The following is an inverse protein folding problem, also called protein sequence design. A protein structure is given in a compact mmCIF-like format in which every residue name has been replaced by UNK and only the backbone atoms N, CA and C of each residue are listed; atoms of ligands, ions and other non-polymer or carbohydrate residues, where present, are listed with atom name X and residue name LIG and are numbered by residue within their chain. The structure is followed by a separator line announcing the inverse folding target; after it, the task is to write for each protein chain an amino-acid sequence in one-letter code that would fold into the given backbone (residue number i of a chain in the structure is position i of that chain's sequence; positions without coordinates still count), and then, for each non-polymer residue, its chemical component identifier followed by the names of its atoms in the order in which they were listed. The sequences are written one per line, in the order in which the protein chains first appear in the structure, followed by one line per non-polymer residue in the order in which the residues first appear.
data_IF_580044109402
#
_entry.id   IF_580044109402
#
_cell.length_a   1.000
_cell.length_b   1.000
_cell.length_c   1.000
_cell.angle_alpha   90.00
_cell.angle_beta   90.00
_cell.angle_gamma   90.00
#
_symmetry.space_group_name_H-M   'P 1'
#
loop_
_entity.id
_entity.type
_entity.pdbx_description
1 polymer ?
#
# COMPACT_ATOMS: atom_id res chain seq x y z
N UNK A 1 -12.73 16.37 -16.75
CA UNK A 1 -12.15 15.67 -16.04
C UNK A 1 -11.35 16.01 -14.92
N UNK A 2 -11.43 16.08 -13.66
CA UNK A 2 -10.69 16.54 -12.21
C UNK A 2 -9.03 16.47 -13.07
N UNK A 3 -8.32 17.38 -12.09
CA UNK A 3 -6.56 17.54 -12.49
C UNK A 3 -6.60 16.12 -11.31
N UNK A 4 -5.41 15.44 -11.75
CA UNK A 4 -5.09 14.51 -11.15
C UNK A 4 -3.24 14.71 -10.80
N UNK A 5 -2.72 14.11 -10.07
CA UNK A 5 -1.67 14.27 -9.13
C UNK A 5 -1.00 12.42 -9.36
N UNK A 6 -0.39 11.56 -10.25
CA UNK A 6 -0.11 10.35 -10.29
C UNK A 6 1.32 10.08 -9.91
N UNK A 7 1.79 9.67 -9.10
CA UNK A 7 3.00 9.71 -8.54
C UNK A 7 3.59 7.81 -8.65
N UNK A 8 4.58 7.64 -9.18
CA UNK A 8 5.21 6.52 -9.33
C UNK A 8 6.38 6.08 -9.23
N UNK A 9 6.56 5.24 -7.38
CA UNK A 9 7.80 5.11 -7.39
C UNK A 9 8.36 3.92 -7.43
N UNK A 10 10.21 3.56 -8.39
CA UNK A 10 10.08 2.89 -8.84
C UNK A 10 11.84 2.35 -7.96
N UNK A 11 12.29 1.31 -8.78
CA UNK A 11 13.51 0.60 -8.24
C UNK A 11 14.51 2.21 -8.13
N UNK A 12 14.43 2.91 -9.53
CA UNK A 12 15.33 3.77 -9.93
C UNK A 12 15.17 5.63 -9.60
N UNK A 13 13.68 5.53 -9.30
CA UNK A 13 13.67 7.14 -8.86
C UNK A 13 11.93 7.41 -8.76
N UNK A 14 11.41 8.33 -8.76
CA UNK A 14 10.13 8.63 -9.01
C UNK A 14 9.83 9.14 -10.03
N UNK A 15 8.81 9.21 -10.44
CA UNK A 15 7.66 9.83 -11.80
C UNK A 15 6.67 10.30 -11.18
N UNK A 16 6.49 11.75 -11.37
CA UNK A 16 5.14 12.40 -11.30
C UNK A 16 4.68 12.19 -12.57
N UNK A 17 3.23 12.05 -12.84
CA UNK A 17 2.41 12.68 -13.56
C UNK A 17 1.70 13.21 -13.30
N UNK A 18 0.98 14.25 -14.25
CA UNK A 18 -0.39 15.25 -14.56
C UNK A 18 -1.44 15.00 -15.25
N UNK A 19 -2.69 14.75 -15.13
CA UNK A 19 -3.64 14.85 -15.79
C UNK A 19 -4.27 16.54 -15.79
N UNK A 20 -4.43 16.67 -17.19
CA UNK A 20 -5.14 18.51 -17.35
C UNK A 20 -5.97 18.11 -18.28
N UNK A 21 -6.76 18.63 -18.53
CA UNK A 21 -7.58 18.31 -19.70
C UNK A 21 -7.57 17.02 -20.29
N UNK A 22 -7.70 15.87 -19.51
CA UNK A 22 -7.84 14.82 -19.92
C UNK A 22 -6.17 14.46 -20.72
N UNK A 23 -5.56 14.95 -20.59
CA UNK A 23 -4.25 14.38 -20.97
C UNK A 23 -3.26 14.20 -19.86
N UNK A 24 -2.38 13.28 -20.14
CA UNK A 24 -1.13 13.19 -18.74
C UNK A 24 0.01 13.56 -19.49
N UNK A 25 0.76 14.01 -18.93
CA UNK A 25 2.00 15.06 -18.76
C UNK A 25 3.19 14.37 -17.47
N UNK A 26 4.41 13.87 -18.18
CA UNK A 26 5.03 13.13 -17.36
C UNK A 26 6.50 13.99 -16.81
N UNK A 27 7.11 13.81 -15.93
CA UNK A 27 8.41 15.08 -15.39
C UNK A 27 9.19 14.20 -15.37
N UNK A 28 10.40 15.02 -15.68
CA UNK A 28 11.77 14.05 -15.36
C UNK A 28 12.38 13.81 -14.01
N UNK A 29 12.67 12.24 -14.29
CA UNK A 29 12.50 11.55 -13.01
C UNK A 29 13.73 12.24 -11.83
N UNK A 30 13.09 12.09 -10.35
CA UNK A 30 13.48 12.96 -9.08
C UNK A 30 13.84 11.49 -8.55
N UNK A 31 14.74 11.56 -7.70
CA UNK A 31 15.93 10.67 -6.57
C UNK A 31 16.36 9.87 -7.48
N UNK A 32 16.97 9.72 -8.70
CA UNK A 32 17.36 8.96 -9.48
C UNK A 32 18.98 8.43 -9.07
N UNK A 33 18.83 7.05 -9.23
CA UNK A 33 19.24 5.83 -9.07
C UNK A 33 18.86 5.13 -7.42
N UNK A 34 17.80 5.97 -6.66
CA UNK A 34 17.34 5.52 -5.27
C UNK A 34 15.93 4.78 -5.79
N UNK A 35 15.77 3.76 -5.12
CA UNK A 35 14.60 3.11 -5.25
C UNK A 35 13.57 3.97 -4.28
N UNK A 36 12.13 3.79 -4.80
CA UNK A 36 11.34 4.63 -4.21
C UNK A 36 10.17 3.39 -3.82
N UNK A 37 9.91 3.13 -2.28
CA UNK A 37 9.01 1.93 -2.00
C UNK A 37 7.59 2.80 -1.23
N UNK A 38 7.65 3.86 -1.01
CA UNK A 38 6.85 4.57 -0.70
C UNK A 38 6.35 6.11 -0.98
N UNK A 39 5.19 6.91 -1.38
CA UNK A 39 4.64 7.93 -1.38
C UNK A 39 3.46 8.06 -0.65
N UNK A 40 3.19 8.89 -0.23
CA UNK A 40 1.81 9.33 0.36
C UNK A 40 1.55 10.95 -0.14
N UNK A 41 0.70 11.30 -0.58
CA UNK A 41 -0.44 12.33 -0.95
C UNK A 41 -1.10 13.03 0.02
N UNK A 42 -0.65 13.76 0.98
CA UNK A 42 -1.36 14.39 1.92
C UNK A 42 -1.99 15.70 1.16
N UNK A 43 -3.30 15.76 1.26
CA UNK A 43 -4.20 16.86 0.73
C UNK A 43 -5.10 17.20 2.20
N UNK A 44 -4.25 17.51 3.11
CA UNK A 44 -5.32 17.70 4.27
C UNK A 44 -4.59 19.33 4.85
N UNK A 45 -3.55 19.22 4.64
CA UNK A 45 -3.16 20.96 4.20
C UNK A 45 -3.61 21.83 3.38
N UNK A 46 -3.90 23.10 3.37
CA UNK A 46 -4.51 24.19 2.44
C UNK A 46 -3.16 23.88 0.99
N UNK A 47 -1.66 23.63 1.78
CA UNK A 47 -0.79 23.35 0.34
C UNK A 47 -0.69 21.40 0.66
N UNK A 48 -0.98 20.43 -0.17
CA UNK A 48 -0.68 19.38 -0.64
C UNK A 48 0.64 19.49 -0.29
N UNK A 49 1.15 18.05 0.49
CA UNK A 49 2.39 17.78 0.91
C UNK A 49 2.66 16.44 0.52
N UNK A 50 3.55 16.37 -0.65
CA UNK A 50 4.19 14.82 -0.91
C UNK A 50 5.33 14.45 0.13
N UNK A 51 4.90 13.30 0.35
CA UNK A 51 5.95 11.93 1.12
C UNK A 51 6.80 11.08 0.52
N UNK A 52 7.89 10.83 0.64
CA UNK A 52 8.75 10.17 -0.10
C UNK A 52 9.39 9.18 0.33
N UNK A 53 9.13 7.60 0.85
CA UNK A 53 10.33 6.89 1.24
C UNK A 53 11.36 6.43 0.02
N UNK A 54 12.51 6.90 -0.06
CA UNK A 54 13.20 6.59 -0.53
C UNK A 54 14.58 5.85 -0.10
N UNK A 55 15.42 5.16 -0.93
CA UNK A 55 16.65 3.95 -0.50
C UNK A 55 17.71 4.32 -1.44
N UNK A 56 18.47 4.90 -0.94
CA UNK A 56 19.66 5.08 -1.87
C UNK A 56 20.90 3.81 -1.74
N UNK A 57 21.27 3.46 -2.29
CA UNK A 57 22.42 2.59 -2.25
C UNK A 57 23.57 2.94 -1.75
N UNK A 58 23.79 4.10 -1.28
CA UNK A 58 25.03 5.28 -1.45
C UNK A 58 24.83 5.48 0.00
N UNK A 59 23.40 5.95 0.29
CA UNK A 59 23.09 7.08 1.56
C UNK A 59 22.06 6.60 2.37
N UNK A 60 22.06 5.32 2.09
CA UNK A 60 20.92 4.97 3.07
C UNK A 60 19.40 5.49 2.73
N UNK A 61 18.54 4.41 3.37
CA UNK A 61 16.70 5.35 3.61
C UNK A 61 16.48 6.27 4.31
N UNK A 62 15.84 7.34 3.38
CA UNK A 62 15.08 8.39 3.85
C UNK A 62 13.84 8.63 3.53
N UNK A 63 13.20 9.76 4.31
CA UNK A 63 11.96 10.49 3.69
C UNK A 63 12.00 11.64 3.64
N UNK A 64 11.74 12.07 2.02
CA UNK A 64 12.13 13.31 1.36
C UNK A 64 9.88 14.10 1.59
N UNK A 65 10.14 15.45 1.93
CA UNK A 65 8.97 15.79 1.28
C UNK A 65 8.87 17.34 -0.17
N UNK A 66 7.74 17.64 -0.09
CA UNK A 66 7.53 18.59 -1.28
C UNK A 66 6.41 19.17 -0.92
N UNK A 67 6.24 20.79 -0.83
CA UNK A 67 4.92 21.58 -0.29
C UNK A 67 4.71 22.51 -2.17
N UNK A 68 5.23 21.46 -3.11
CA UNK A 68 4.78 22.15 -4.68
C UNK A 68 4.48 21.29 -5.21
N UNK A 69 4.05 20.53 -4.75
CA UNK A 69 3.74 19.00 -5.73
C UNK A 69 4.63 18.03 -6.58
N UNK A 70 6.20 17.95 -5.94
CA UNK A 70 7.15 17.48 -6.24
C UNK A 70 7.91 18.54 -7.28
N UNK A 71 7.51 19.71 -7.53
CA UNK A 71 8.86 20.77 -7.98
C UNK A 71 9.65 20.94 -7.28
N UNK A 72 10.07 20.91 -6.02
CA UNK A 72 11.24 20.65 -5.39
C UNK A 72 11.11 20.09 -3.71
N UNK A 73 12.28 19.51 -3.79
CA UNK A 73 12.36 18.48 -2.58
C UNK A 73 13.19 19.47 -1.86
N UNK A 74 12.22 19.01 -0.28
CA UNK A 74 13.62 18.97 1.22
C UNK A 74 14.30 17.95 1.58
N UNK A 75 15.07 17.68 1.71
CA UNK A 75 15.93 16.79 2.63
C UNK A 75 15.84 17.21 3.99
N UNK A 76 15.62 16.29 4.77
CA UNK A 76 15.60 16.54 6.08
C UNK A 76 17.18 16.56 7.27
N UNK A 77 16.71 18.22 7.53
CA UNK A 77 18.54 18.36 8.26
C UNK A 77 19.25 16.81 9.00
N UNK A 78 18.48 16.16 9.79
CA UNK A 78 18.28 14.82 10.14
C UNK A 78 18.01 13.65 9.89
N UNK A 79 17.73 12.26 9.58
CA UNK A 79 17.21 11.18 9.43
C UNK A 79 15.91 11.31 9.87
N UNK A 80 14.85 11.04 9.22
CA UNK A 80 13.72 11.52 9.69
C UNK A 80 12.94 10.36 10.32
N UNK A 81 13.54 9.29 10.43
CA UNK A 81 13.14 8.17 10.49
C UNK A 81 14.90 7.48 11.02
N UNK A 82 14.26 7.44 12.47
CA UNK A 82 16.00 7.12 13.15
C UNK A 82 15.60 5.76 14.32
N UNK A 83 16.09 4.92 14.46
CA UNK A 83 15.51 3.73 15.11
C UNK A 83 16.61 4.14 16.71
N UNK A 84 15.79 4.16 17.67
CA UNK A 84 16.25 4.43 18.90
C UNK A 84 17.38 3.53 18.88
N UNK A 85 18.87 4.03 19.72
CA UNK A 85 20.15 3.45 20.08
C UNK A 85 19.92 1.69 20.92
N UNK A 86 19.12 2.07 21.78
CA UNK A 86 19.12 0.73 22.27
C UNK A 86 18.59 -0.47 21.90
N UNK A 87 17.65 -0.38 20.65
CA UNK A 87 16.92 -1.55 19.99
C UNK A 87 17.79 -1.82 19.11
N UNK A 88 19.18 -1.82 18.92
CA UNK A 88 20.37 -1.98 18.09
C UNK A 88 19.61 -2.61 16.59
N UNK A 89 18.68 -1.95 15.50
CA UNK A 89 18.39 -1.97 14.54
C UNK A 89 18.43 -0.70 13.91
N UNK A 90 18.79 -0.73 12.20
CA UNK A 90 18.64 0.25 11.70
C UNK A 90 17.67 -0.10 10.59
N UNK A 91 17.41 1.45 10.03
CA UNK A 91 16.28 1.22 8.75
C UNK A 91 16.73 0.62 7.62
N UNK A 92 16.47 0.06 7.21
CA UNK A 92 16.43 -0.39 5.74
C UNK A 92 15.78 0.33 4.87
N UNK A 93 14.35 0.10 5.07
CA UNK A 93 13.39 0.81 4.15
C UNK A 93 12.03 1.37 4.56
N UNK A 94 11.54 2.42 3.99
CA UNK A 94 10.28 3.01 4.41
C UNK A 94 9.35 2.36 3.37
N UNK A 95 8.12 1.22 4.09
CA UNK A 95 7.51 0.52 3.22
C UNK A 95 6.19 1.29 2.87
N UNK A 96 5.59 1.80 4.03
CA UNK A 96 4.22 3.09 3.93
C UNK A 96 4.47 4.22 4.32
N UNK A 97 4.07 4.86 3.86
CA UNK A 97 3.44 6.49 4.39
C UNK A 97 2.21 6.49 4.53
N UNK A 98 1.52 6.79 5.73
CA UNK A 98 0.16 7.00 5.55
C UNK A 98 -0.33 8.19 6.80
N UNK A 99 -0.86 9.41 5.64
CA UNK A 99 -0.87 10.54 6.25
C UNK A 99 -2.37 9.78 7.37
N UNK A 100 -3.01 10.43 8.51
CA UNK A 100 -3.88 10.18 9.28
C UNK A 100 -5.22 10.79 8.78
N UNK A 101 -6.26 11.02 9.00
CA UNK A 101 -7.35 11.63 9.00
C UNK A 101 -7.53 12.60 9.33
N UNK A 102 -8.40 13.40 8.52
CA UNK A 102 -8.52 15.36 8.52
C UNK A 102 -8.59 15.57 10.37
N UNK A 103 -9.14 15.35 10.87
CA UNK A 103 -8.99 15.71 12.66
C UNK A 103 -7.74 15.34 13.15
N UNK A 104 -6.58 14.19 12.68
CA UNK A 104 -5.38 14.40 13.20
C UNK A 104 -4.41 15.30 12.18
N UNK A 105 -3.78 16.60 12.07
CA UNK A 105 -3.85 17.13 11.27
C UNK A 105 -2.27 17.13 11.53
N UNK A 106 -0.98 17.18 11.22
CA UNK A 106 0.15 16.34 11.04
C UNK A 106 0.90 15.09 11.43
N UNK A 107 -0.34 14.37 11.76
CA UNK A 107 0.03 12.85 12.14
C UNK A 107 0.37 12.06 11.03
N UNK A 108 1.34 11.61 10.72
CA UNK A 108 1.55 10.29 9.42
C UNK A 108 2.49 9.33 10.08
N UNK A 109 2.04 7.88 9.56
CA UNK A 109 2.60 6.96 10.12
C UNK A 109 3.31 6.55 9.28
N UNK A 110 4.27 5.83 9.54
CA UNK A 110 5.89 5.13 8.46
C UNK A 110 5.64 4.08 8.81
N UNK A 111 5.22 2.63 7.98
CA UNK A 111 5.77 1.42 8.21
C UNK A 111 7.01 1.15 7.93
N UNK A 112 7.83 0.04 8.44
CA UNK A 112 10.01 0.10 7.65
C UNK A 112 9.97 -1.42 7.75
N UNK A 113 11.02 -1.44 7.38
CA UNK A 113 11.86 -2.72 7.35
C UNK A 113 13.27 -1.76 8.31
N UNK A 114 13.33 -2.59 9.15
CA UNK A 114 12.83 -4.07 9.55
C UNK A 114 11.31 -3.78 10.55
N UNK A 115 10.52 -4.70 10.73
CA UNK A 115 8.74 -4.30 10.78
C UNK A 115 8.94 -3.73 12.13
N UNK A 116 8.48 -2.24 11.78
CA UNK A 116 8.39 -1.65 12.77
C UNK A 116 7.55 -0.08 12.23
N UNK A 117 6.85 0.35 13.35
CA UNK A 117 5.64 1.72 12.83
C UNK A 117 6.28 2.98 14.13
N UNK A 118 6.36 4.14 12.76
CA UNK A 118 6.51 5.43 13.30
C UNK A 118 5.55 6.26 12.91
N UNK A 119 5.37 7.20 14.30
CA UNK A 119 4.51 8.32 14.09
C UNK A 119 5.18 9.45 14.04
N UNK A 120 4.76 10.48 13.06
CA UNK A 120 5.12 11.62 12.73
C UNK A 120 4.07 12.57 13.55
N UNK A 121 4.24 13.76 13.97
CA UNK A 121 3.14 14.69 14.54
C UNK A 121 3.42 16.05 13.60
N UNK A 122 4.29 16.61 13.06
CA UNK A 122 4.69 17.67 12.34
C UNK A 122 4.85 17.21 10.76
N UNK A 123 3.99 16.37 10.31
CA UNK A 123 3.53 16.30 8.66
C UNK A 123 4.48 15.35 8.36
N UNK A 124 5.41 14.76 8.74
CA UNK A 124 6.19 13.54 8.08
C UNK A 124 7.51 14.40 8.31
N UNK A 125 7.72 15.52 8.70
CA UNK A 125 9.34 16.10 8.98
C UNK A 125 10.48 15.09 9.52
N UNK A 126 9.83 14.45 10.99
CA UNK A 126 10.50 13.58 12.53
C UNK A 126 9.26 12.65 12.14
N UNK A 127 9.86 11.55 12.70
CA UNK A 127 8.95 10.30 13.20
C UNK A 127 9.43 9.94 14.18
N UNK A 128 8.97 8.88 15.16
CA UNK A 128 8.96 8.41 16.60
C UNK A 128 8.53 7.08 16.69
N UNK A 129 9.47 6.33 17.21
CA UNK A 129 9.01 4.63 17.09
C UNK A 129 7.84 4.41 18.39
N UNK A 130 6.88 3.90 17.29
CA UNK A 130 5.50 3.16 18.08
C UNK A 130 6.47 2.30 18.80
N UNK A 131 6.78 2.38 20.33
CA UNK A 131 7.62 1.42 20.87
C UNK A 131 6.58 0.18 21.87
N UNK A 132 5.20 0.28 21.55
CA UNK A 132 4.39 -0.61 22.09
C UNK A 132 4.36 -1.77 21.09
N UNK A 133 4.82 -1.35 20.03
CA UNK A 133 4.77 -2.27 18.79
C UNK A 133 5.51 -3.24 18.47
N UNK A 134 6.42 -2.45 18.66
CA UNK A 134 8.32 -2.91 18.60
C UNK A 134 8.25 -3.48 19.56
N UNK A 135 7.90 -3.81 21.23
CA UNK A 135 7.90 -4.63 22.02
C UNK A 135 7.06 -5.60 22.04
N UNK A 136 6.34 -5.59 21.27
CA UNK A 136 5.17 -6.33 21.39
C UNK A 136 5.58 -7.92 21.85
N UNK A 137 4.58 -8.94 22.71
CA UNK A 137 5.57 -10.19 23.13
C UNK A 137 5.76 -11.24 22.10
N UNK A 138 5.01 -10.95 21.30
CA UNK A 138 5.02 -12.33 19.88
C UNK A 138 6.37 -11.48 18.95
N UNK A 139 6.68 -10.54 19.07
CA UNK A 139 7.96 -10.25 17.96
C UNK A 139 9.46 -10.60 17.79
N UNK A 140 9.57 -11.76 19.25
CA UNK A 140 10.75 -12.39 18.98
C UNK A 140 10.07 -14.18 18.26
N UNK A 141 9.20 -14.34 17.90
CA UNK A 141 8.59 -15.04 17.03
C UNK A 141 8.36 -14.57 15.45
N UNK A 142 8.60 -13.39 15.13
CA UNK A 142 8.01 -13.13 13.87
C UNK A 142 9.09 -13.06 13.30
N UNK A 143 9.09 -13.82 11.95
CA UNK A 143 10.14 -14.57 10.78
C UNK A 143 9.63 -13.80 9.23
N UNK A 144 10.95 -13.67 8.76
CA UNK A 144 10.81 -12.92 7.61
C UNK A 144 10.41 -13.53 6.79
N UNK A 145 9.73 -13.26 6.00
CA UNK A 145 8.87 -13.88 4.44
C UNK A 145 10.00 -13.27 3.41
N UNK A 146 10.34 -13.94 1.95
CA UNK A 146 10.66 -13.85 0.66
C UNK A 146 11.11 -11.75 0.55
N UNK A 147 9.91 -11.19 0.97
CA UNK A 147 9.91 -10.30 0.29
C UNK A 147 10.75 -9.15 2.11
N UNK A 148 11.40 -9.39 3.02
CA UNK A 148 12.13 -9.20 4.65
C UNK A 148 10.34 -9.10 5.15
N UNK A 149 11.01 -8.46 6.28
CA UNK A 149 9.97 -8.60 7.58
C UNK A 149 9.63 -7.14 7.58
N UNK A 150 8.60 -6.73 7.51
CA UNK A 150 8.23 -4.77 7.56
C UNK A 150 6.37 -4.99 7.94
N UNK A 151 6.54 -3.54 8.49
CA UNK A 151 4.70 -3.24 8.56
C UNK A 151 4.80 -2.49 7.13
N UNK A 152 4.08 -3.08 6.55
CA UNK A 152 3.69 -2.17 4.84
C UNK A 152 2.34 -2.46 4.73
N UNK A 153 1.38 -1.98 5.61
CA UNK A 153 0.43 -1.43 5.55
C UNK A 153 -0.16 -0.85 7.10
N UNK A 154 -0.92 0.59 6.96
CA UNK A 154 -1.34 1.14 7.77
C UNK A 154 -2.34 1.61 7.49
N UNK A 155 -3.91 1.10 8.45
CA UNK A 155 -5.23 1.61 8.31
C UNK A 155 -5.39 2.40 9.18
N UNK A 156 -6.04 3.79 8.85
CA UNK A 156 -6.99 4.60 10.26
C UNK A 156 -8.04 4.37 10.01
N UNK A 157 -8.90 4.89 11.32
CA UNK A 157 -10.19 5.06 11.15
C UNK A 157 -10.43 6.32 11.12
N UNK A 158 -11.23 6.78 10.29
CA UNK A 158 -11.80 8.75 10.40
C UNK A 158 -12.46 8.66 11.58
N UNK A 159 -13.15 7.71 11.92
CA UNK A 159 -14.15 7.77 13.01
C UNK A 159 -13.58 7.98 14.73
N UNK A 160 -12.20 7.53 14.54
CA UNK A 160 -11.44 7.41 15.94
C UNK A 160 -10.30 7.21 15.34
N UNK A 161 -9.52 8.96 16.37
CA UNK A 161 -7.95 8.72 15.78
C UNK A 161 -7.28 7.49 16.76
N UNK A 162 -8.07 6.68 17.90
CA UNK A 162 -7.23 5.73 18.46
C UNK A 162 -6.73 4.25 18.13
N UNK A 163 -8.07 4.50 16.72
CA UNK A 163 -8.05 3.26 15.83
C UNK A 163 -6.99 2.85 15.08
N UNK A 164 -5.49 2.22 15.01
CA UNK A 164 -4.93 2.17 14.07
C UNK A 164 -4.97 0.26 13.80
N UNK A 165 -4.76 -0.03 12.50
CA UNK A 165 -4.13 -1.45 11.99
C UNK A 165 -3.06 -1.27 11.05
N UNK A 166 -2.38 -2.32 11.35
CA UNK A 166 -1.07 -2.64 10.66
C UNK A 166 -0.96 -3.85 10.34
N UNK A 167 -0.57 -4.09 8.72
CA UNK A 167 -0.45 -5.32 8.45
C UNK A 167 1.36 -5.26 8.43
N UNK A 168 1.60 -6.49 9.17
CA UNK A 168 2.91 -7.22 8.94
C UNK A 168 3.39 -8.51 8.08
N UNK A 169 4.56 -8.39 7.44
CA UNK A 169 4.99 -9.76 6.54
C UNK A 169 6.50 -9.41 6.70
N UNK A 170 6.31 -10.99 7.85
CA UNK A 170 5.22 -11.90 7.85
C UNK A 170 5.21 -12.21 9.83
N UNK A 171 3.85 -11.88 10.30
CA UNK A 171 3.28 -11.73 11.36
C UNK A 171 1.90 -11.36 11.56
N UNK A 172 1.44 -11.00 10.74
CA UNK A 172 0.13 -10.80 10.60
C UNK A 172 -0.49 -9.36 10.34
N UNK A 173 -1.97 -9.24 10.85
CA UNK A 173 -2.64 -7.85 11.06
C UNK A 173 -2.52 -7.66 13.05
N UNK A 174 -1.68 -6.43 13.04
CA UNK A 174 -2.12 -6.23 14.37
C UNK A 174 -3.19 -4.29 14.44
N UNK A 175 -3.61 -4.54 15.87
CA UNK A 175 -4.77 -3.54 15.97
C UNK A 175 -4.52 -2.62 17.24
N UNK A 176 -4.53 -1.69 17.17
CA UNK A 176 -4.93 -0.73 18.45
C UNK A 176 -6.04 -0.28 18.66
N UNK A 177 -7.00 0.15 19.55
CA UNK A 177 -7.95 0.68 19.88
C UNK A 177 -7.55 2.12 20.89
N UNK A 178 -6.14 2.54 20.84
CA UNK A 178 -6.21 3.52 22.04
C UNK A 178 -4.65 4.00 21.86
N UNK A 179 -4.58 4.32 20.74
CA UNK A 179 -3.60 5.95 19.79
C UNK A 179 -1.81 4.86 19.78
N UNK A 180 -2.00 3.37 19.78
CA UNK A 180 -0.66 2.77 19.99
C UNK A 180 -0.09 2.31 21.04
N UNK A 181 -1.12 2.69 22.07
CA UNK A 181 -0.77 2.37 23.42
C UNK A 181 -0.54 0.95 23.54
N UNK A 182 -1.42 0.16 23.11
CA UNK A 182 -1.48 -1.26 22.71
C UNK A 182 -1.62 -2.10 21.74
N UNK A 183 -1.07 -3.24 21.81
CA UNK A 183 -1.53 -3.82 19.72
C UNK A 183 -1.81 -5.25 20.02
N UNK A 184 -3.10 -5.77 19.65
CA UNK A 184 -3.44 -7.23 19.45
C UNK A 184 -3.62 -7.83 18.30
N UNK A 185 -3.58 -8.70 18.08
CA UNK A 185 -3.08 -9.67 16.85
C UNK A 185 -4.23 -9.87 16.39
N UNK A 186 -4.96 -9.55 15.37
CA UNK A 186 -6.42 -9.20 14.35
C UNK A 186 -6.09 -9.77 13.29
N UNK A 187 -6.26 -12.07 13.35
CA UNK A 187 -5.82 -12.92 12.44
C UNK A 187 -6.99 -13.71 12.36
N UNK A 188 -8.03 -13.54 13.21
CA UNK A 188 -9.06 -14.71 13.28
C UNK A 188 -9.54 -14.94 11.68
N UNK A 189 -9.51 -16.30 11.51
CA UNK A 189 -9.87 -16.63 10.18
C UNK A 189 -9.02 -17.21 8.82
N UNK A 190 -7.55 -16.14 8.98
CA UNK A 190 -6.88 -15.69 7.90
C UNK A 190 -6.12 -16.74 8.38
N UNK A 191 -6.21 -17.79 7.17
CA UNK A 191 -4.64 -19.13 6.96
C UNK A 191 -3.35 -18.33 6.82
N UNK A 192 -2.28 -19.47 7.04
CA UNK A 192 -1.10 -19.43 7.38
C UNK A 192 -0.89 -21.10 6.71
N UNK A 193 -0.75 -21.63 6.10
CA UNK A 193 -0.87 -22.94 5.67
C UNK A 193 0.81 -23.17 5.57
N UNK A 194 1.37 -22.54 5.80
CA UNK A 194 3.20 -22.84 6.03
C UNK A 194 3.57 -22.65 7.47
N UNK A 195 2.47 -22.82 8.26
CA UNK A 195 2.75 -22.74 9.57
C UNK A 195 2.06 -24.49 10.03
N UNK A 196 2.52 -24.93 11.59
CA UNK A 196 1.72 -25.86 12.10
C UNK A 196 0.49 -26.19 12.04
N UNK A 197 -0.23 -24.82 12.73
CA UNK A 197 -0.98 -24.34 12.99
C UNK A 197 -2.12 -23.83 11.92
N UNK A 198 -2.98 -24.22 11.05
CA UNK A 198 -3.55 -22.81 9.74
C UNK A 198 -4.37 -21.61 9.72
N UNK A 199 -4.60 -21.79 11.48
CA UNK A 199 -5.06 -20.45 11.56
C UNK A 199 -4.84 -20.09 12.86
N UNK A 200 -3.53 -19.75 12.97
CA UNK A 200 -2.29 -19.28 14.01
C UNK A 200 -3.11 -17.77 14.43
N UNK A 201 -2.60 -17.45 16.34
CA UNK A 201 -3.02 -16.04 16.65
C UNK A 201 -2.30 -14.78 15.71
N UNK A 202 -0.91 -15.03 15.38
CA UNK A 202 0.01 -14.70 14.33
C UNK A 202 0.63 -15.45 13.39
N UNK A 203 1.56 -14.47 12.60
CA UNK A 203 2.45 -15.28 11.36
C UNK A 203 2.18 -15.60 10.20
N UNK A 204 0.66 -15.17 9.86
CA UNK A 204 0.33 -14.65 8.70
C UNK A 204 0.84 -13.66 7.57
N UNK A 205 1.43 -14.12 6.33
CA UNK A 205 1.99 -13.35 5.34
C UNK A 205 1.41 -12.54 4.55
N UNK A 206 0.39 -11.36 5.22
CA UNK A 206 -0.63 -10.33 4.88
C UNK A 206 0.17 -9.50 3.73
N UNK A 207 -0.51 -9.39 2.33
CA UNK A 207 0.15 -8.60 1.38
C UNK A 207 -0.39 -6.79 1.53
N UNK A 208 -1.43 -6.96 1.82
CA UNK A 208 -2.27 -5.94 1.89
C UNK A 208 -3.27 -5.63 2.49
N UNK A 209 -3.93 -4.83 3.10
CA UNK A 209 -5.39 -4.15 3.64
C UNK A 209 -5.78 -2.76 3.03
N UNK A 210 -6.97 -2.74 2.22
CA UNK A 210 -8.09 -2.18 1.62
C UNK A 210 -8.97 -1.55 2.79
N UNK A 211 -9.58 -0.67 2.84
CA UNK A 211 -10.95 -0.17 3.88
C UNK A 211 -11.58 0.42 2.92
N UNK A 212 -13.14 -0.11 3.09
CA UNK A 212 -13.70 0.34 2.38
C UNK A 212 -14.13 1.55 2.81
N UNK A 213 -15.05 2.48 1.20
CA UNK A 213 -15.55 3.76 1.54
C UNK A 213 -16.24 3.89 2.29
N UNK A 214 -17.49 3.00 2.64
CA UNK A 214 -19.43 3.44 2.87
C UNK A 214 -19.26 2.81 4.50
N UNK A 215 -18.30 1.90 4.47
CA UNK A 215 -18.28 1.26 6.10
C UNK A 215 -16.40 0.92 6.31
N UNK A 216 -16.11 1.80 7.31
CA UNK A 216 -14.94 1.70 7.65
C UNK A 216 -14.41 1.03 8.48
N UNK A 217 -15.46 -0.27 9.30
CA UNK A 217 -15.65 -1.19 9.98
C UNK A 217 -15.42 -2.83 8.67
N UNK A 218 -15.71 -2.77 7.54
CA UNK A 218 -15.33 -3.23 6.31
C UNK A 218 -14.03 -3.28 5.61
N UNK A 219 -13.02 -3.97 5.54
CA UNK A 219 -11.54 -4.20 5.20
C UNK A 219 -11.56 -5.59 4.02
N UNK A 220 -10.26 -5.04 3.04
CA UNK A 220 -10.53 -6.27 2.47
C UNK A 220 -8.96 -6.82 2.43
N UNK A 221 -8.57 -7.60 2.46
CA UNK A 221 -7.08 -8.47 2.72
C UNK A 221 -6.88 -9.10 1.78
N UNK A 222 -5.85 -8.88 1.28
CA UNK A 222 -4.80 -10.09 0.35
C UNK A 222 -3.80 -10.25 1.31
N UNK A 223 -3.92 -11.64 1.35
CA UNK A 223 -2.80 -12.76 1.81
C UNK A 223 -2.30 -13.31 0.83
N UNK A 224 -1.41 -13.73 1.57
CA UNK A 224 -0.08 -15.11 1.30
C UNK A 224 -1.09 -15.90 0.32
N UNK A 225 -1.94 -16.92 0.98
CA UNK A 225 -2.90 -17.59 0.95
C UNK A 225 -4.52 -17.29 1.27
N UNK A 226 -5.28 -16.68 0.01
CA UNK A 226 -6.50 -16.29 0.14
C UNK A 226 -6.72 -15.09 -0.45
N UNK A 227 -7.93 -14.22 -0.32
CA UNK A 227 -8.61 -13.06 -0.35
C UNK A 227 -10.09 -12.66 1.01
N UNK A 228 -9.33 -12.02 1.76
CA UNK A 228 -10.26 -11.91 2.84
C UNK A 228 -11.33 -10.54 2.90
N UNK A 229 -12.16 -10.43 3.64
CA UNK A 229 -13.36 -9.43 3.85
C UNK A 229 -13.39 -9.53 5.84
N UNK A 230 -13.17 -8.13 6.17
CA UNK A 230 -13.52 -8.55 7.60
C UNK A 230 -15.01 -7.16 7.11
N UNK A 231 -16.03 -7.47 8.31
CA UNK A 231 -16.63 -6.45 8.46
C UNK A 231 -17.27 -6.31 9.52
N UNK A 232 -16.12 -6.32 10.45
CA UNK A 232 -15.81 -5.75 12.30
C UNK A 232 -14.63 -5.43 12.36
N UNK A 233 -14.18 -4.59 11.50
CA UNK A 233 -12.64 -3.72 11.42
C UNK A 233 -11.58 -4.54 12.05
N UNK A 234 -11.07 -5.97 11.32
CA UNK A 234 -10.35 -6.72 11.90
C UNK A 234 -10.66 -7.88 12.40
N UNK A 235 -11.66 -7.75 13.09
CA UNK A 235 -12.14 -8.68 14.38
C UNK A 235 -11.96 -10.22 13.72
N UNK A 236 -12.35 -10.36 12.89
CA UNK A 236 -12.90 -11.34 12.10
C UNK A 236 -12.76 -11.63 10.95
N UNK A 237 -11.82 -12.36 10.17
CA UNK A 237 -11.94 -12.40 8.18
C UNK A 237 -12.27 -14.04 7.81
N UNK A 238 -13.14 -13.54 6.40
CA UNK A 238 -14.06 -14.68 5.84
C UNK A 238 -13.23 -15.04 4.43
N UNK A 239 -13.05 -15.84 3.87
CA UNK A 239 -12.83 -16.11 2.54
C UNK A 239 -13.31 -15.37 1.59
N UNK A 240 -12.86 -14.67 0.34
CA UNK A 240 -14.01 -14.13 -0.72
C UNK A 240 -13.25 -14.21 -1.86
N UNK A 241 -12.22 -14.90 -1.99
CA UNK A 241 -11.35 -15.23 -2.66
C UNK A 241 -11.35 -16.39 -3.68
N UNK A 242 -12.59 -17.14 -3.41
CA UNK A 242 -13.29 -18.46 -4.25
C UNK A 242 -13.52 -18.41 -5.89
N UNK A 243 -13.89 -17.40 -6.20
CA UNK A 243 -14.34 -16.99 -7.18
C UNK A 243 -12.70 -16.09 -8.56
N UNK A 244 -11.76 -16.29 -7.85
CA UNK A 244 -10.75 -15.69 -8.77
C UNK A 244 -10.16 -16.88 -9.12
N UNK A 245 -9.43 -16.51 -10.31
CA UNK A 245 -8.59 -16.75 -10.75
C UNK A 245 -7.21 -17.75 -10.24
N UNK A 246 -7.09 -17.22 -9.08
CA UNK A 246 -5.67 -17.25 -8.23
C UNK A 246 -6.06 -16.78 -6.66
N UNK A 247 -5.70 -17.20 -5.97
CA UNK A 247 -5.83 -17.49 -4.36
C UNK A 247 -4.41 -16.26 -3.61
N UNK A 248 -3.91 -16.13 -5.51
CA UNK A 248 -2.74 -15.26 -4.03
C UNK A 248 -2.58 -13.97 -5.44
N UNK A 249 -2.22 -12.92 -4.32
CA UNK A 249 -1.58 -11.90 -5.46
C UNK A 249 -1.28 -10.26 -4.24
N UNK A 250 -0.77 -9.64 -4.27
CA UNK A 250 -0.23 -8.44 -3.52
C UNK A 250 -0.78 -7.40 -3.16
N UNK A 251 -1.36 -6.98 -4.09
CA UNK A 251 -2.08 -5.50 -4.67
C UNK A 251 -3.90 -6.13 -4.00
N UNK A 252 -4.09 -4.74 -3.07
CA UNK A 252 -5.29 -4.67 -2.69
C UNK A 252 -5.67 -3.34 -2.89
N UNK A 253 -6.62 -2.37 -3.05
CA UNK A 253 -7.46 -1.42 -3.40
C UNK A 253 -9.07 -1.21 -3.02
N UNK A 254 -9.51 -0.13 -2.82
CA UNK A 254 -10.88 -0.23 -2.30
C UNK A 254 -11.44 0.98 -3.45
N UNK A 255 -12.45 0.98 -3.96
CA UNK A 255 -13.33 2.51 -4.21
C UNK A 255 -13.21 3.46 -3.51
N UNK A 256 -12.97 4.50 -3.46
CA UNK A 256 -13.17 5.95 -2.77
C UNK A 256 -14.45 6.17 -2.59
N UNK A 257 -15.55 5.89 -2.98
CA UNK A 257 -16.91 6.42 -2.75
C UNK A 257 -17.40 5.47 -3.20
N UNK A 258 -17.49 3.82 -3.76
CA UNK A 258 -18.70 3.29 -3.63
C UNK A 258 -18.41 1.85 -2.65
N UNK A 259 -19.14 2.17 -1.61
CA UNK A 259 -19.39 1.09 -0.76
C UNK A 259 -19.13 -0.22 -1.16
N UNK A 260 -18.73 -1.27 -0.95
CA UNK A 260 -18.81 -3.47 -1.80
C UNK A 260 -17.89 -3.03 -2.55
N UNK A 261 -16.68 -2.10 -3.32
CA UNK A 261 -16.17 -2.24 -4.15
C UNK A 261 -14.57 -2.04 -4.06
N UNK A 262 -14.07 -3.29 -4.26
CA UNK A 262 -12.24 -3.60 -4.00
C UNK A 262 -11.66 -3.97 -5.36
N UNK A 263 -11.00 -3.77 -5.78
CA UNK A 263 -9.81 -4.56 -6.66
C UNK A 263 -8.79 -4.60 -6.16
N UNK A 264 -8.22 -6.39 -6.94
CA UNK A 264 -6.95 -7.19 -7.28
C UNK A 264 -6.69 -7.51 -7.83
N UNK A 265 -5.26 -7.82 -7.84
CA UNK A 265 -4.43 -8.42 -9.17
C UNK A 265 -4.34 -9.49 -9.01
N UNK A 266 -4.44 -11.08 -9.37
CA UNK A 266 -4.16 -12.29 -8.71
C UNK A 266 -2.96 -12.78 -9.38
N UNK A 267 -1.95 -12.90 -8.83
CA UNK A 267 -0.99 -13.88 -9.58
C UNK A 267 -0.90 -15.52 -9.28
N UNK A 268 0.23 -16.35 -9.64
CA UNK A 268 0.00 -17.31 -9.36
C UNK A 268 1.38 -17.45 -7.94
N UNK A 269 1.34 -18.58 -6.97
CA UNK A 269 2.06 -18.68 -6.55
C UNK A 269 2.82 -19.97 -6.77
N UNK A 270 4.02 -20.24 -6.15
CA UNK A 270 4.79 -19.41 -5.20
C UNK A 270 6.21 -18.74 -6.22
N UNK A 271 6.51 -20.04 -7.29
CA UNK A 271 7.73 -20.28 -7.74
C UNK A 271 7.43 -19.25 -9.16
N UNK A 272 5.95 -19.02 -9.85
CA UNK A 272 6.27 -17.88 -10.92
C UNK A 272 5.99 -16.85 -10.93
N UNK A 273 5.34 -16.47 -10.02
CA UNK A 273 5.12 -14.83 -10.05
C UNK A 273 4.32 -14.35 -10.53
N UNK A 274 4.13 -14.76 -11.62
CA UNK A 274 3.54 -14.09 -12.73
C UNK A 274 1.62 -13.89 -12.51
N UNK A 275 0.97 -12.84 -13.77
CA UNK A 275 -0.18 -13.23 -13.60
C UNK A 275 -1.24 -14.13 -14.00
N UNK A 276 -2.09 -14.35 -12.82
CA UNK A 276 -2.85 -15.61 -13.14
C UNK A 276 -3.56 -15.85 -14.38
N UNK A 277 -3.23 -17.31 -14.81
CA UNK A 277 -3.16 -17.10 -16.48
C UNK A 277 -2.45 -16.59 -17.44
N UNK A 278 -1.73 -16.02 -17.52
CA UNK A 278 -0.63 -15.14 -17.78
C UNK A 278 -1.58 -13.87 -18.29
N UNK A 279 -2.45 -13.40 -18.10
CA UNK A 279 -2.86 -12.05 -18.28
C UNK A 279 -3.18 -11.01 -17.57
N UNK A 280 -2.70 -9.95 -18.40
CA UNK A 280 -2.95 -8.59 -17.29
C UNK A 280 -4.30 -8.60 -17.52
N UNK A 281 -5.03 -8.30 -16.01
CA UNK A 281 -6.23 -8.49 -15.35
C UNK A 281 -6.45 -7.99 -14.09
N UNK A 282 -6.80 -6.63 -13.51
CA UNK A 282 -6.91 -6.44 -12.40
C UNK A 282 -8.59 -7.28 -12.32
N UNK A 283 -8.89 -7.60 -10.83
CA UNK A 283 -10.47 -8.07 -10.79
C UNK A 283 -10.91 -6.74 -9.76
N UNK A 284 -12.38 -7.12 -10.17
CA UNK A 284 -13.59 -5.59 -9.28
C UNK A 284 -14.40 -6.64 -8.57
N UNK A 285 -14.83 -6.33 -7.37
CA UNK A 285 -15.90 -6.74 -7.03
C UNK A 285 -16.37 -5.51 -6.67
N UNK A 286 -17.87 -5.70 -6.67
CA UNK A 286 -18.65 -4.04 -6.08
C UNK A 286 -19.98 -4.90 -5.30
N UNK A 287 -20.07 -6.46 -4.64
CA UNK A 287 -20.44 -6.68 -3.84
C UNK A 287 -20.11 -7.25 -2.36
N UNK A 288 -18.67 -6.37 -2.40
CA UNK A 288 -18.04 -7.13 -0.94
C UNK A 288 -17.38 -8.54 -1.19
N UNK A 289 -17.20 -8.68 -2.02
CA UNK A 289 -16.41 -9.97 -2.69
C UNK A 289 -17.34 -11.31 -2.67
N UNK A 290 -18.55 -11.07 -2.57
CA UNK A 290 -19.31 -11.93 -3.01
C UNK A 290 -19.50 -12.87 -4.29
N UNK A 291 -19.04 -11.99 -5.47
CA UNK A 291 -18.50 -12.12 -6.69
C UNK A 291 -17.22 -11.19 -7.48
N UNK A 292 -16.64 -11.80 -8.28
CA UNK A 292 -15.65 -10.98 -8.56
C UNK A 292 -15.43 -11.02 -10.28
N UNK A 293 -15.06 -9.58 -10.83
CA UNK A 293 -15.42 -9.69 -12.25
C UNK A 293 -13.91 -9.42 -13.07
N UNK A 294 -13.41 -10.04 -13.98
CA UNK A 294 -12.28 -9.24 -14.90
C UNK A 294 -12.30 -8.05 -15.63
N UNK A 295 -11.44 -7.26 -15.31
CA UNK A 295 -11.55 -5.83 -15.81
C UNK A 295 -10.27 -5.75 -16.75
N UNK A 296 -10.30 -6.40 -18.16
CA UNK A 296 -9.21 -6.13 -18.90
C UNK A 296 -9.76 -5.66 -20.14
N UNK A 297 -10.60 -4.37 -20.68
CA UNK A 297 -10.61 -3.88 -22.07
C UNK A 297 -9.50 -2.60 -21.87
N UNK A 298 -8.69 -2.33 -22.82
CA UNK A 298 -7.52 -2.21 -23.03
C UNK A 298 -5.89 -2.71 -22.97
N UNK A 299 -6.08 -3.59 -21.66
CA UNK A 299 -5.10 -4.27 -21.58
C UNK A 299 -4.53 -5.47 -22.42
N UNK A 300 -3.42 -5.80 -22.51
CA UNK A 300 -2.45 -6.82 -23.35
C UNK A 300 -3.54 -8.02 -23.39
N UNK A 301 -4.02 -8.28 -24.20
CA UNK A 301 -4.52 -9.70 -24.57
C UNK A 301 -3.85 -11.41 -24.44
N UNK A 302 -2.35 -10.36 -24.93
CA UNK A 302 -1.60 -11.92 -24.46
C UNK A 302 -1.10 -12.48 -23.62
N UNK A 303 0.07 -13.47 -23.77
CA UNK A 303 0.76 -13.62 -22.25
C UNK A 303 0.96 -12.41 -21.96
N UNK A 304 1.25 -12.45 -20.76
CA UNK A 304 1.52 -11.35 -19.93
C UNK A 304 2.61 -11.53 -18.48
N UNK A 305 3.61 -10.89 -17.97
CA UNK A 305 4.59 -11.41 -16.77
C UNK A 305 4.62 -10.62 -15.73
N UNK A 306 3.90 -9.45 -16.20
CA UNK A 306 4.67 -8.14 -15.11
C UNK A 306 3.52 -8.45 -13.81
N UNK A 307 4.01 -9.01 -12.99
CA UNK A 307 3.90 -8.66 -11.40
C UNK A 307 3.65 -7.22 -10.52
N UNK A 308 2.50 -7.12 -10.29
CA UNK A 308 1.52 -5.92 -9.35
C UNK A 308 2.09 -5.87 -8.08
N UNK A 309 3.13 -4.96 -7.24
CA UNK A 309 3.38 -5.38 -6.27
C UNK A 309 2.27 -4.47 -5.23
N UNK A 310 2.64 -4.48 -3.45
CA UNK A 310 1.45 -4.39 -3.08
C UNK A 310 0.85 -2.96 -3.08
N UNK A 311 1.79 -1.96 -3.09
CA UNK A 311 1.30 -0.80 -3.54
C UNK A 311 1.36 -0.24 -4.52
N UNK A 312 1.67 -0.82 -5.80
CA UNK A 312 1.74 -0.56 -7.05
C UNK A 312 -0.12 -0.44 -8.01
N UNK A 313 -0.97 -0.79 -7.07
CA UNK A 313 -1.97 -0.39 -7.04
C UNK A 313 -2.94 0.14 -5.97
N UNK A 314 -3.64 1.75 -7.15
CA UNK A 314 -4.46 2.47 -6.10
C UNK A 314 -5.46 2.68 -6.99
N UNK A 315 -6.26 3.91 -5.81
CA UNK A 315 -7.79 4.78 -6.72
C UNK A 315 -6.88 6.15 -6.79
N UNK A 316 -7.50 7.05 -7.22
CA UNK A 316 -8.15 8.56 -6.80
C UNK A 316 -9.36 8.90 -6.29
N UNK A 317 -9.25 9.71 -5.73
CA UNK A 317 -10.87 10.33 -5.46
C UNK A 317 -11.96 11.15 -6.45
N UNK A 318 -11.55 11.07 -7.23
CA UNK A 318 -12.25 11.00 -8.58
C UNK A 318 -13.77 10.90 -8.77
N UNK A 319 -14.67 11.22 -9.90
CA UNK A 319 -15.77 10.46 -9.84
C UNK A 319 -16.55 10.70 -11.61
N UNK A 320 -16.68 9.94 -12.50
CA UNK A 320 -15.64 8.27 -11.68
C UNK A 320 -14.32 8.69 -11.21
N UNK A 321 -13.88 6.97 -10.46
CA UNK A 321 -12.69 6.78 -9.70
C UNK A 321 -11.85 6.77 -10.92
N UNK A 322 -10.42 6.89 -10.77
CA UNK A 322 -9.23 6.35 -11.31
C UNK A 322 -8.70 5.18 -10.55
N UNK A 323 -8.34 3.97 -11.38
CA UNK A 323 -7.91 3.11 -11.15
C UNK A 323 -6.66 2.94 -11.95
N UNK A 324 -5.59 2.55 -10.88
CA UNK A 324 -4.05 3.02 -11.35
C UNK A 324 -3.25 2.22 -11.17
N UNK A 325 -2.43 0.84 -11.92
CA UNK A 325 -1.49 0.06 -11.33
C UNK A 325 -0.12 -0.06 -12.37
N UNK A 326 1.19 -0.15 -11.48
CA UNK A 326 2.37 -0.38 -12.30
C UNK A 326 2.61 -1.78 -12.11
N UNK A 327 3.83 -2.32 -13.37
CA UNK A 327 4.19 -3.53 -12.93
C UNK A 327 5.35 -3.68 -12.76
N UNK A 328 6.23 -4.59 -12.98
CA UNK A 328 7.67 -5.11 -12.93
C UNK A 328 8.15 -4.91 -13.65
N UNK A 329 7.49 -5.00 -14.91
CA UNK A 329 8.00 -4.72 -16.18
C UNK A 329 8.02 -3.51 -16.74
N UNK A 330 8.02 -2.43 -15.55
CA UNK A 330 7.78 -0.87 -16.07
C UNK A 330 6.55 -0.54 -16.74
N UNK A 331 5.42 -1.02 -17.03
CA UNK A 331 4.40 -0.83 -17.46
C UNK A 331 3.42 0.01 -16.50
N UNK A 332 2.97 1.01 -16.98
CA UNK A 332 1.88 2.15 -16.21
C UNK A 332 0.72 2.55 -16.46
N UNK A 333 -0.37 1.42 -16.45
CA UNK A 333 -1.61 1.60 -16.51
C UNK A 333 -2.97 2.49 -15.65
N UNK A 334 -3.69 3.13 -16.35
CA UNK A 334 -4.57 3.94 -16.06
C UNK A 334 -6.04 3.86 -16.86
N UNK A 335 -7.04 3.25 -15.56
CA UNK A 335 -8.02 4.21 -15.90
C UNK A 335 -8.81 5.16 -15.83
N UNK A 336 -10.11 6.05 -15.95
CA UNK A 336 -10.57 7.11 -15.39
C UNK A 336 -12.02 6.39 -15.30
N UNK A 337 -12.91 5.32 -15.80
CA UNK A 337 -13.61 4.87 -15.31
C UNK A 337 -14.16 3.51 -14.30
N UNK A 338 -13.37 4.01 -13.20
CA UNK A 338 -13.47 2.52 -12.51
C UNK A 338 -12.94 1.66 -12.80
N UNK A 339 -11.99 1.20 -13.79
CA UNK A 339 -11.46 0.57 -13.88
C UNK A 339 -12.07 -0.47 -15.50
N UNK A 340 -13.35 -0.03 -15.86
CA UNK A 340 -14.13 -0.22 -16.99
C UNK A 340 -13.36 -0.51 -18.48
N UNK A 341 -12.57 0.82 -18.46
CA UNK A 341 -11.05 0.53 -19.57
C UNK A 341 -9.97 1.20 -19.18
N UNK A 342 -8.68 0.41 -19.87
CA UNK A 342 -7.04 0.59 -19.17
C UNK A 342 -6.68 1.41 -20.65
N UNK A 343 -5.74 2.54 -20.40
CA UNK A 343 -4.71 2.68 -20.95
C UNK A 343 -3.60 2.60 -20.57
N UNK A 344 -2.28 2.40 -21.00
CA UNK A 344 -1.15 2.37 -21.15
C UNK A 344 -0.50 3.82 -21.07
N UNK A 345 0.14 4.42 -19.95
CA UNK A 345 0.52 5.85 -19.79
C UNK A 345 1.88 5.83 -19.71
N UNK A 346 2.57 5.14 -19.55
CA UNK A 346 4.27 4.84 -19.56
C UNK A 346 4.57 3.33 -19.63
N UNK A 347 5.61 2.68 -20.47
CA UNK A 347 6.43 2.18 -20.69
C UNK A 347 7.86 1.95 -20.42
N UNK A 348 8.67 0.61 -20.35
CA UNK A 348 9.68 0.45 -20.28
C UNK A 348 10.02 1.72 -18.97
N UNK A 349 9.27 2.15 -17.97
CA UNK A 349 10.48 2.28 -16.69
C UNK A 349 11.18 1.57 -15.94
N UNK A 350 11.77 1.50 -14.76
CA UNK A 350 11.89 0.74 -13.55
C UNK A 350 11.23 -0.36 -13.19
N UNK A 351 11.43 -1.08 -12.92
CA UNK A 351 10.45 -2.19 -11.67
C UNK A 351 10.15 -1.30 -10.86
N UNK A 352 8.29 -1.31 -11.11
CA UNK A 352 7.31 -0.47 -10.38
C UNK A 352 7.03 -0.71 -9.37
N UNK A 353 7.39 -0.03 -7.50
CA UNK A 353 7.33 -0.32 -6.43
C UNK A 353 5.87 -0.07 -5.82
N UNK A 354 5.57 0.79 -6.12
CA UNK A 354 4.47 1.62 -5.54
C UNK A 354 3.84 3.23 -6.59
N UNK A 355 2.30 2.62 -6.52
CA UNK A 355 1.71 4.25 -7.00
C UNK A 355 0.89 4.83 -6.02
N UNK A 356 0.77 6.49 -6.40
CA UNK A 356 -0.21 6.81 -5.56
C UNK A 356 -0.87 8.10 -6.24
N UNK A 357 -2.08 7.96 -5.97
CA UNK A 357 -2.83 8.98 -7.09
C UNK A 357 -3.96 9.97 -6.31
N UNK A 358 -4.34 11.22 -6.36
CA UNK A 358 -5.00 12.20 -5.79
C UNK A 358 -5.85 13.21 -7.37
N UNK A 359 -7.18 13.67 -6.70
CA UNK A 359 -7.31 15.24 -7.28
C UNK A 359 -6.52 15.82 -6.70
N UNK A 360 -6.08 16.89 -7.14
CA UNK A 360 -5.41 18.22 -6.62
C UNK A 360 -5.69 19.83 -7.09
#
# INVERSE_FOLDING_TARGET
MPDVLLTVGTRKGLFIGRRHDGRWEFDDPHFPAQAVYSVAIDTRPDTPRLLVGGDSSHWGPSVFHSDDLGRTWTEPPTPAVTFPQDTGASLERVWQLHPAPAHSPGVVYAGTEPAALFRSEDGGASFSLVRPLWEHPSRSAWVPGGGGEAVHTVVTDARDPDAVTVAVSTAGVFRSRDGGASWAPSNHGVAAPFLPEPHPEFGQCVHKIAQDAGDPDRLYLQNHWGVYRSDDAGGSWTDIGGALPSDFGFAAAAHPHRPGTAYVFPITADSDRVPAGRRCRVYRTTDAGASWEPLHRGLPEGDHYGTVLRDALCTDDADPAGVYFGNRNGELYASADDGDSWQLLAAHLPDVLCVRAAVV
#
